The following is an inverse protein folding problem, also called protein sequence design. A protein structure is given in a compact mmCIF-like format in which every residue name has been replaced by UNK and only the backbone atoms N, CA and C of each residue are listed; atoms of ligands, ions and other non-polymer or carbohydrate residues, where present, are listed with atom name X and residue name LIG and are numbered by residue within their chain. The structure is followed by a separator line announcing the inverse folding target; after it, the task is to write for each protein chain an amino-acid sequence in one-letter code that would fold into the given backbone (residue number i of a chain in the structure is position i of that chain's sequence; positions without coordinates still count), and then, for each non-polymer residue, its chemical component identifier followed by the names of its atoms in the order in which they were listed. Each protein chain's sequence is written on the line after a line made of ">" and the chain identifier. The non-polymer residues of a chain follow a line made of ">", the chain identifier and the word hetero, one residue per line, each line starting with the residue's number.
data_IF_220906051847
#
_entry.id   IF_220906051847
#
_cell.length_a   1.000
_cell.length_b   1.000
_cell.length_c   1.000
_cell.angle_alpha   90.00
_cell.angle_beta   90.00
_cell.angle_gamma   90.00
#
_symmetry.space_group_name_H-M   'P 1'
#
loop_
_entity.id
_entity.type
_entity.pdbx_description
1 polymer ?
#
# COMPACT_ATOMS: atom_id res chain seq x y z
N UNK A 1 15.44 2.62 -5.06
CA UNK A 1 14.62 2.17 -6.01
C UNK A 1 13.23 1.95 -6.23
N UNK A 2 12.95 1.70 -4.87
CA UNK A 2 10.95 1.57 -4.39
C UNK A 2 10.18 2.92 -4.83
N UNK A 3 11.05 3.91 -4.66
CA UNK A 3 10.28 5.38 -4.44
C UNK A 3 10.15 5.97 -5.76
N UNK A 4 10.81 5.86 -6.75
CA UNK A 4 10.70 6.06 -8.18
C UNK A 4 9.88 4.94 -8.73
N UNK A 5 9.28 3.86 -8.41
CA UNK A 5 8.24 2.97 -8.67
C UNK A 5 7.03 3.58 -7.87
N UNK A 6 7.28 3.49 -6.85
CA UNK A 6 5.64 4.02 -6.64
C UNK A 6 5.30 5.29 -6.86
N UNK A 7 6.09 6.17 -7.29
CA UNK A 7 5.87 7.58 -7.57
C UNK A 7 5.11 7.82 -9.24
N UNK A 8 5.80 6.56 -10.22
CA UNK A 8 4.90 6.44 -11.24
C UNK A 8 3.89 5.66 -11.41
N UNK A 9 3.74 4.75 -10.40
CA UNK A 9 2.33 4.42 -10.02
C UNK A 9 1.12 5.32 -9.78
N UNK A 10 1.45 5.80 -8.99
CA UNK A 10 0.09 7.19 -8.67
C UNK A 10 0.38 7.89 -9.70
N UNK A 11 1.36 8.38 -10.62
CA UNK A 11 0.93 8.87 -11.71
C UNK A 11 -0.20 8.11 -13.09
N UNK A 12 0.49 7.14 -13.16
CA UNK A 12 -0.29 6.27 -14.12
C UNK A 12 -1.95 6.26 -13.80
N UNK A 13 -2.15 5.47 -12.42
CA UNK A 13 -3.50 5.71 -11.75
C UNK A 13 -4.03 7.03 -11.51
N UNK A 14 -3.33 8.06 -11.22
CA UNK A 14 -3.85 9.67 -11.48
C UNK A 14 -4.64 9.95 -12.89
N UNK A 15 -4.11 9.22 -14.27
CA UNK A 15 -3.99 9.62 -15.44
C UNK A 15 -5.42 8.93 -16.18
N UNK A 16 -5.21 7.25 -15.38
CA UNK A 16 -5.42 6.52 -16.23
C UNK A 16 -6.90 5.63 -15.68
N UNK A 17 -7.12 6.09 -14.13
CA UNK A 17 -8.10 5.04 -12.98
C UNK A 17 -8.99 6.49 -12.90
N UNK A 18 -8.36 7.66 -12.55
CA UNK A 18 -8.76 8.85 -11.76
C UNK A 18 -9.78 9.52 -12.31
N UNK A 19 -11.26 9.74 -11.84
CA UNK A 19 -12.50 10.30 -12.83
C UNK A 19 -12.41 11.24 -11.91
N UNK A 20 -12.94 12.99 -12.66
CA UNK A 20 -13.44 14.04 -11.78
C UNK A 20 -13.84 14.08 -10.74
N UNK A 21 -14.56 13.36 -10.09
CA UNK A 21 -15.09 13.34 -8.47
C UNK A 21 -14.27 12.82 -7.18
N UNK A 22 -12.55 11.88 -7.74
CA UNK A 22 -11.95 11.54 -7.28
C UNK A 22 -11.05 12.41 -6.53
N UNK A 23 -10.66 11.95 -4.94
CA UNK A 23 -9.43 12.65 -4.72
C UNK A 23 -7.96 12.28 -5.28
N UNK A 24 -7.04 13.08 -4.98
CA UNK A 24 -5.95 12.59 -5.56
C UNK A 24 -5.40 11.03 -5.14
N UNK A 25 -4.70 10.29 -5.77
CA UNK A 25 -4.32 8.69 -5.06
C UNK A 25 -2.95 9.13 -4.32
N UNK A 26 -3.61 8.23 -3.66
CA UNK A 26 -2.25 8.20 -2.49
C UNK A 26 -1.54 6.93 -2.05
N UNK A 27 -0.35 6.88 -2.35
CA UNK A 27 0.83 5.85 -2.16
C UNK A 27 1.11 5.76 -0.89
N UNK A 28 1.07 4.26 -0.86
CA UNK A 28 1.90 3.99 0.80
C UNK A 28 2.99 2.99 0.15
N UNK A 29 4.18 3.29 1.06
CA UNK A 29 5.07 2.02 1.03
C UNK A 29 5.06 1.41 2.80
N UNK A 30 5.59 0.66 2.56
CA UNK A 30 5.69 -0.32 3.31
C UNK A 30 7.26 -0.59 3.84
N UNK A 31 7.46 -0.30 4.45
CA UNK A 31 9.25 -0.85 5.11
C UNK A 31 9.21 -1.92 6.32
N UNK A 32 10.19 -2.67 6.00
CA UNK A 32 10.02 -3.49 6.50
C UNK A 32 10.74 -3.01 8.31
N UNK A 33 11.72 -2.13 8.23
CA UNK A 33 12.03 -1.50 9.19
C UNK A 33 12.45 0.31 8.55
N UNK A 34 11.98 0.98 9.84
CA UNK A 34 12.31 2.31 9.80
C UNK A 34 13.72 2.83 9.74
N UNK A 35 14.05 3.44 8.33
CA UNK A 35 14.95 3.97 7.96
C UNK A 35 14.55 5.47 7.38
N UNK A 36 13.50 5.49 8.61
CA UNK A 36 12.72 7.17 7.92
C UNK A 36 13.67 7.85 7.88
N UNK A 37 14.60 8.61 8.12
CA UNK A 37 15.15 9.63 7.31
C UNK A 37 15.53 9.39 5.42
N UNK A 38 16.17 8.07 5.69
CA UNK A 38 16.52 7.72 4.02
C UNK A 38 14.85 7.58 3.22
N UNK A 39 14.14 7.22 3.55
CA UNK A 39 12.74 7.42 3.16
C UNK A 39 12.89 8.68 3.25
N UNK A 40 12.58 9.69 3.65
CA UNK A 40 11.67 10.85 4.01
C UNK A 40 13.00 11.70 3.08
N UNK A 41 13.72 11.56 3.01
CA UNK A 41 14.86 12.23 1.93
C UNK A 41 15.18 12.32 0.30
N UNK A 42 14.39 10.66 0.51
CA UNK A 42 14.12 9.72 -0.62
C UNK A 42 13.14 10.57 -1.75
N UNK A 43 12.19 10.97 -0.36
CA UNK A 43 10.85 11.77 -0.82
C UNK A 43 10.44 12.37 -1.14
N UNK A 44 11.17 13.75 -0.58
CA UNK A 44 11.56 14.79 -0.37
C UNK A 44 11.39 16.37 -1.98
N UNK A 45 12.16 15.49 -2.52
CA UNK A 45 11.85 16.02 -4.20
C UNK A 45 10.48 15.19 -4.81
N UNK A 46 9.69 14.66 -4.03
CA UNK A 46 8.44 13.87 -4.81
C UNK A 46 6.93 14.67 -4.15
N UNK A 47 6.83 15.90 -5.36
CA UNK A 47 5.22 16.50 -5.04
C UNK A 47 4.43 16.00 -4.98
N UNK A 48 3.81 14.74 -4.43
CA UNK A 48 2.49 13.74 -4.26
C UNK A 48 2.14 13.34 -2.78
N UNK A 49 1.04 13.22 -2.49
CA UNK A 49 1.05 12.75 -1.42
C UNK A 49 1.27 10.92 -1.14
N UNK A 50 2.09 10.89 -0.21
CA UNK A 50 2.78 9.89 0.11
C UNK A 50 2.84 9.21 1.14
N UNK A 51 2.64 8.26 1.65
CA UNK A 51 2.86 8.08 3.28
C UNK A 51 3.98 6.49 3.36
N UNK A 52 4.57 6.85 4.59
CA UNK A 52 5.60 5.88 4.90
C UNK A 52 5.83 5.63 5.89
N UNK A 53 5.34 3.85 5.86
CA UNK A 53 4.55 3.32 7.43
C UNK A 53 6.01 1.87 7.34
N UNK A 54 6.04 1.88 8.85
CA UNK A 54 6.39 0.22 9.22
C UNK A 54 5.54 -0.55 9.63
N UNK A 55 5.71 -1.82 8.94
CA UNK A 55 4.68 -2.97 9.48
C UNK A 55 5.57 -3.82 10.28
N UNK A 56 4.73 -4.16 11.30
CA UNK A 56 5.11 -5.68 12.00
C UNK A 56 4.63 -6.90 11.80
N UNK A 57 5.21 -7.17 11.69
CA UNK A 57 4.97 -9.39 11.13
C UNK A 57 4.68 -9.75 13.01
N UNK A 58 3.38 -9.83 13.12
CA UNK A 58 2.52 -9.99 14.20
C UNK A 58 2.15 -11.54 13.97
N UNK A 59 2.81 -12.39 14.56
CA UNK A 59 2.24 -13.97 14.84
C UNK A 59 0.84 -14.27 14.85
N UNK A 60 0.60 -13.13 15.90
CA UNK A 60 -0.56 -13.41 16.94
C UNK A 60 -1.47 -12.08 15.76
N UNK A 61 -2.26 -12.33 15.36
CA UNK A 61 -3.44 -11.43 15.23
C UNK A 61 -3.92 -11.23 16.93
N UNK A 62 -4.21 -9.08 16.90
CA UNK A 62 -4.75 -8.76 18.29
C UNK A 62 -6.22 -9.47 17.89
N UNK A 63 -6.84 -9.41 19.46
CA UNK A 63 -8.01 -10.36 19.44
C UNK A 63 -9.30 -9.12 19.17
N UNK A 64 -8.84 -7.59 18.67
CA UNK A 64 -9.88 -7.26 18.45
C UNK A 64 -9.99 -7.13 16.94
N UNK A 65 -9.18 -7.75 15.99
CA UNK A 65 -9.43 -7.67 14.60
C UNK A 65 -9.78 -9.36 14.28
N UNK A 66 -9.58 -10.52 15.22
CA UNK A 66 -10.22 -11.98 15.17
C UNK A 66 -11.08 -11.47 14.00
N UNK A 67 -12.49 -11.14 14.95
CA UNK A 67 -13.83 -10.76 14.50
C UNK A 67 -13.89 -9.79 13.14
N UNK A 68 -13.01 -9.12 12.88
CA UNK A 68 -13.19 -7.89 11.53
C UNK A 68 -12.36 -8.91 10.49
N UNK A 69 -11.60 -9.39 10.79
CA UNK A 69 -10.53 -10.22 9.42
C UNK A 69 -11.40 -11.38 9.21
N UNK A 70 -10.98 -11.80 7.37
CA UNK A 70 -11.47 -13.01 6.84
C UNK A 70 -10.62 -13.89 7.36
N UNK A 71 -10.84 -15.44 7.50
CA UNK A 71 -10.40 -16.45 7.57
C UNK A 71 -8.79 -16.96 6.29
N UNK A 72 -8.24 -17.40 6.68
CA UNK A 72 -7.04 -17.58 5.60
C UNK A 72 -7.59 -18.40 4.06
N UNK A 73 -8.76 -19.46 4.48
CA UNK A 73 -9.28 -20.20 4.01
C UNK A 73 -10.01 -19.32 3.10
N UNK A 74 -10.63 -18.67 3.16
CA UNK A 74 -11.77 -17.66 2.31
C UNK A 74 -10.68 -16.45 1.53
N UNK A 75 -9.32 -15.94 2.42
CA UNK A 75 -8.39 -14.99 1.15
C UNK A 75 -8.02 -15.82 0.12
N UNK A 76 -7.38 -17.62 0.69
CA UNK A 76 -7.14 -18.11 -0.75
C UNK A 76 -8.22 -18.44 -1.31
N UNK A 77 -9.35 -18.73 -1.29
CA UNK A 77 -10.36 -18.95 -1.64
C UNK A 77 -10.85 -17.69 -3.23
N UNK A 78 -11.01 -16.83 -2.47
CA UNK A 78 -11.12 -15.11 -3.52
C UNK A 78 -10.04 -14.89 -4.36
N UNK A 79 -8.76 -14.96 -3.69
CA UNK A 79 -7.52 -14.97 -4.66
C UNK A 79 -6.94 -16.03 -5.76
N UNK A 80 -7.91 -17.13 -5.77
CA UNK A 80 -7.83 -18.26 -6.80
C UNK A 80 -8.98 -18.15 -7.94
N UNK A 81 -9.79 -17.45 -7.64
CA UNK A 81 -10.99 -17.05 -8.07
C UNK A 81 -10.55 -15.95 -9.44
N UNK A 82 -9.90 -14.81 -8.80
CA UNK A 82 -9.12 -13.39 -9.48
C UNK A 82 -8.25 -13.83 -10.48
N UNK A 83 -7.42 -15.09 -10.51
CA UNK A 83 -6.68 -16.10 -11.46
C UNK A 83 -7.54 -16.55 -12.75
N UNK A 84 -8.27 -16.36 -12.57
CA UNK A 84 -9.47 -17.14 -14.03
C UNK A 84 -9.95 -16.15 -14.85
N UNK A 85 -9.53 -15.32 -14.78
CA UNK A 85 -10.57 -13.99 -15.95
C UNK A 85 -8.92 -13.62 -16.58
#
# INVERSE_FOLDING_TARGET
>A
EHTGKLNFYIKAVDEQLRTPGDNPTIGILLCKSKNKIVAEYALSDIHKPMGVTEYQLTQVLPEALKSSLPTIEQIEAELADEGKK
#
